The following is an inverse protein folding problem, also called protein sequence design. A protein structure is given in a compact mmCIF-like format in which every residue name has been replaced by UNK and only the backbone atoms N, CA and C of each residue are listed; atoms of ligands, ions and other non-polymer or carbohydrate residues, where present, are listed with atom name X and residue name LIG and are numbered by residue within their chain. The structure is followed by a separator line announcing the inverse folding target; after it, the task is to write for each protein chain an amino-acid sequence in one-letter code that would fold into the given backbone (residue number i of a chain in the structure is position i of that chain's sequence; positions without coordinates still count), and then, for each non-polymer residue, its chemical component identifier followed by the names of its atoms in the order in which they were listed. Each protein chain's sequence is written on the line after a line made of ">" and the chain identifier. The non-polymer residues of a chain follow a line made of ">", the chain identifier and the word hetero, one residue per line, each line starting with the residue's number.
data_IF_012302748882
#
_entry.id   IF_012302748882
#
_cell.length_a   1.000
_cell.length_b   1.000
_cell.length_c   1.000
_cell.angle_alpha   90.00
_cell.angle_beta   90.00
_cell.angle_gamma   90.00
#
_symmetry.space_group_name_H-M   'P 1'
#
loop_
_entity.id
_entity.type
_entity.pdbx_description
1 polymer ?
#
# COMPACT_ATOMS: atom_id res chain seq x y z
N UNK A 1 -0.96 -13.49 -13.91
CA UNK A 1 -1.87 -13.31 -12.44
C UNK A 1 -2.87 -12.15 -13.81
N UNK A 2 -4.43 -12.36 -13.66
CA UNK A 2 -5.06 -11.75 -14.06
C UNK A 2 -5.79 -10.99 -12.49
N UNK A 3 -6.07 -9.80 -12.69
CA UNK A 3 -6.58 -8.96 -11.80
C UNK A 3 -8.02 -8.17 -12.20
N UNK A 4 -8.56 -8.43 -10.92
CA UNK A 4 -10.05 -7.73 -11.64
C UNK A 4 -9.42 -5.72 -11.29
N UNK A 5 -9.05 -5.51 -10.60
CA UNK A 5 -8.46 -4.13 -9.96
C UNK A 5 -7.11 -4.06 -9.91
N UNK A 6 -6.63 -2.67 -9.11
CA UNK A 6 -5.30 -2.39 -9.23
C UNK A 6 -4.78 -2.57 -7.51
N UNK A 7 -6.17 -2.86 -6.87
CA UNK A 7 -6.17 -3.08 -5.29
C UNK A 7 -6.11 -4.25 -5.30
N UNK A 8 -6.01 -5.27 -5.87
CA UNK A 8 -5.93 -6.98 -6.03
C UNK A 8 -4.27 -6.73 -5.89
N UNK A 9 -3.39 -6.08 -6.34
CA UNK A 9 -2.21 -5.77 -6.71
C UNK A 9 -1.46 -5.26 -5.34
N UNK A 10 -2.35 -4.97 -4.56
CA UNK A 10 -1.72 -4.19 -3.04
C UNK A 10 -1.17 -5.19 -2.26
N UNK A 11 -0.22 -5.19 -1.28
CA UNK A 11 0.30 -6.25 -1.01
C UNK A 11 1.22 -7.37 -1.48
N UNK A 12 1.53 -8.74 -1.15
CA UNK A 12 2.06 -10.43 -1.39
C UNK A 12 3.56 -9.35 -1.91
N UNK A 13 4.20 -8.30 -1.41
CA UNK A 13 5.16 -8.41 -2.30
C UNK A 13 6.74 -9.06 -1.43
N UNK A 14 7.35 -9.03 -2.70
CA UNK A 14 8.35 -9.54 -2.22
C UNK A 14 9.37 -10.02 -1.22
N UNK A 15 9.81 -10.70 -0.63
CA UNK A 15 10.87 -10.79 0.90
C UNK A 15 12.20 -11.52 -0.19
N UNK A 16 13.03 -10.52 -0.25
CA UNK A 16 15.04 -10.44 -0.56
C UNK A 16 15.64 -10.46 0.23
N UNK A 17 16.51 -11.78 0.34
CA UNK A 17 17.94 -11.56 1.36
C UNK A 17 18.73 -10.69 0.87
N UNK A 18 19.51 -10.18 1.61
CA UNK A 18 20.65 -9.70 1.13
C UNK A 18 21.81 -10.55 1.14
N UNK A 19 22.70 -10.06 0.33
CA UNK A 19 24.16 -10.96 -0.22
C UNK A 19 24.96 -10.09 -0.25
N UNK A 20 24.74 -8.99 -0.61
CA UNK A 20 26.15 -8.18 -1.03
C UNK A 20 26.39 -7.08 -0.06
N UNK A 21 26.53 -7.04 1.03
CA UNK A 21 26.47 -6.52 2.32
C UNK A 21 26.85 -7.29 3.36
N UNK A 22 27.85 -6.92 4.07
CA UNK A 22 28.59 -7.16 5.31
C UNK A 22 27.36 -7.46 6.67
N UNK A 23 26.31 -8.21 7.06
CA UNK A 23 25.60 -8.20 7.58
C UNK A 23 26.05 -9.07 9.28
N UNK A 24 27.72 -8.88 9.61
CA UNK A 24 27.90 -9.43 10.94
C UNK A 24 27.81 -10.61 11.08
N UNK A 25 26.96 -11.82 10.36
CA UNK A 25 27.13 -13.37 10.58
C UNK A 25 25.75 -13.27 10.69
N UNK A 26 24.77 -12.32 10.02
CA UNK A 26 23.56 -12.36 10.61
C UNK A 26 22.52 -12.50 9.33
N UNK A 27 20.71 -13.42 9.35
CA UNK A 27 20.45 -13.16 8.28
C UNK A 27 19.44 -12.13 7.79
N UNK A 28 19.59 -11.02 6.82
CA UNK A 28 18.79 -10.05 6.46
C UNK A 28 18.10 -10.02 5.56
N UNK A 29 16.66 -9.89 5.92
CA UNK A 29 15.29 -10.04 4.76
C UNK A 29 15.06 -8.71 4.56
N UNK A 30 14.73 -7.98 3.13
CA UNK A 30 14.12 -7.00 3.13
C UNK A 30 12.77 -7.27 2.25
N UNK A 31 11.42 -6.50 2.79
CA UNK A 31 10.27 -6.12 1.98
C UNK A 31 10.34 -5.37 1.13
N UNK A 32 10.46 -5.58 -0.40
CA UNK A 32 10.34 -4.67 -1.34
C UNK A 32 8.90 -3.64 -0.98
N UNK A 33 8.23 -2.72 -0.70
CA UNK A 33 7.32 -2.47 -0.49
C UNK A 33 7.16 -1.52 -2.07
N UNK A 34 8.29 -1.11 -2.28
CA UNK A 34 8.15 -0.34 -4.18
C UNK A 34 7.69 -0.79 -4.67
N UNK A 35 7.07 -2.32 -4.70
CA UNK A 35 6.61 -3.26 -5.63
C UNK A 35 4.90 -3.34 -5.66
N UNK A 36 4.19 -2.53 -4.46
CA UNK A 36 2.92 -2.30 -4.71
C UNK A 36 2.67 -1.16 -5.85
N UNK A 37 1.20 -1.11 -6.11
CA UNK A 37 1.10 -0.44 -7.84
C UNK A 37 1.37 1.34 -7.10
N UNK A 38 0.67 2.02 -6.46
CA UNK A 38 1.23 2.97 -5.72
C UNK A 38 2.64 3.60 -5.53
N UNK A 39 3.68 2.54 -5.39
CA UNK A 39 5.30 2.49 -5.32
C UNK A 39 5.79 2.46 -3.66
N UNK A 40 5.02 2.23 -2.50
CA UNK A 40 5.22 2.38 -1.33
C UNK A 40 4.19 1.54 -0.54
N UNK A 41 4.45 1.22 0.65
CA UNK A 41 4.08 0.91 2.02
C UNK A 41 2.42 1.39 2.11
N UNK A 42 2.46 2.88 1.91
CA UNK A 42 1.24 3.16 2.16
C UNK A 42 -0.08 3.16 1.60
N UNK A 43 -0.07 2.25 0.30
CA UNK A 43 -1.06 1.79 -0.65
C UNK A 43 -2.03 0.33 0.85
N UNK A 44 -1.16 -0.07 1.11
CA UNK A 44 -1.74 -0.78 2.65
C UNK A 44 -2.66 -0.40 3.45
N UNK A 45 -2.29 0.95 4.10
CA UNK A 45 -2.65 1.07 5.08
C UNK A 45 -4.07 2.07 4.03
N UNK A 46 -4.02 3.04 3.13
CA UNK A 46 -4.69 3.34 2.15
C UNK A 46 -5.92 2.42 2.19
N UNK A 47 -5.70 1.74 1.85
CA UNK A 47 -6.25 0.30 1.63
C UNK A 47 -7.19 0.17 2.41
N UNK A 48 -6.67 -0.51 4.08
CA UNK A 48 -7.30 -0.34 4.82
C UNK A 48 -8.44 0.49 5.59
N UNK A 49 -8.21 1.37 5.26
CA UNK A 49 -8.58 2.75 6.05
C UNK A 49 -9.62 2.94 5.51
N UNK A 50 -9.80 3.07 3.83
CA UNK A 50 -11.28 3.19 3.11
C UNK A 50 -12.04 1.95 3.14
N UNK A 51 -11.29 0.70 3.32
CA UNK A 51 -12.02 -0.72 3.65
C UNK A 51 -13.26 -0.53 4.40
N UNK A 52 -12.86 0.04 5.66
CA UNK A 52 -13.27 -0.12 7.36
C UNK A 52 -14.27 1.23 6.90
N UNK A 53 -13.59 2.14 6.78
CA UNK A 53 -14.70 3.63 6.54
C UNK A 53 -16.32 3.27 5.61
N UNK A 54 -15.61 2.23 4.60
CA UNK A 54 -17.15 2.36 3.80
C UNK A 54 -17.86 1.04 4.38
N UNK A 55 -17.20 0.14 5.05
CA UNK A 55 -17.94 -1.33 5.90
C UNK A 55 -18.79 -0.44 7.11
N UNK A 56 -18.23 0.64 7.76
CA UNK A 56 -18.74 1.82 8.91
C UNK A 56 -20.06 2.41 8.50
N UNK A 57 -19.75 2.69 7.14
CA UNK A 57 -20.78 3.90 6.91
C UNK A 57 -19.91 4.82 7.03
N UNK A 58 -19.27 5.56 7.22
CA UNK A 58 -18.44 7.08 7.91
C UNK A 58 -18.33 7.34 6.34
N UNK A 59 -18.57 7.10 5.14
CA UNK A 59 -17.57 7.22 3.66
C UNK A 59 -18.79 7.01 2.48
N UNK A 60 -19.14 7.66 1.89
CA UNK A 60 -19.80 7.56 0.83
C UNK A 60 -18.79 7.86 -0.66
N UNK A 61 -19.87 7.90 -1.80
CA UNK A 61 -18.98 8.76 -2.78
C UNK A 61 -19.07 10.15 -3.12
N UNK A 62 -19.83 10.95 -2.42
CA UNK A 62 -19.97 12.05 -2.37
C UNK A 62 -19.08 12.57 -1.21
N UNK A 63 -18.61 12.18 -0.42
CA UNK A 63 -17.78 12.40 0.52
C UNK A 63 -16.42 12.95 0.46
N UNK A 64 -15.75 14.03 0.86
CA UNK A 64 -14.65 14.63 0.47
C UNK A 64 -13.58 13.92 1.45
N UNK A 65 -12.77 13.34 1.15
CA UNK A 65 -11.87 12.81 1.91
C UNK A 65 -10.70 14.02 2.41
N UNK A 66 -10.04 14.29 3.90
CA UNK A 66 -9.18 15.32 3.94
C UNK A 66 -8.38 14.51 4.26
N UNK A 67 -6.68 14.20 3.73
CA UNK A 67 -5.71 13.73 4.60
C UNK A 67 -4.38 14.70 5.09
N UNK A 68 -4.01 15.06 5.28
CA UNK A 68 -2.47 15.32 6.02
C UNK A 68 -1.62 14.41 5.80
N UNK A 69 -1.02 14.73 4.56
CA UNK A 69 0.17 13.63 4.59
C UNK A 69 1.68 14.47 3.27
N UNK A 70 2.85 13.78 3.67
CA UNK A 70 3.79 13.89 3.21
C UNK A 70 4.27 13.71 1.52
N UNK A 71 3.17 12.51 1.14
CA UNK A 71 2.83 12.27 0.07
C UNK A 71 2.54 10.90 -0.35
N UNK A 72 3.30 9.72 0.26
CA UNK A 72 2.88 8.31 -0.11
C UNK A 72 1.50 8.07 0.01
N UNK A 73 0.49 8.49 1.64
CA UNK A 73 -0.12 8.22 1.72
C UNK A 73 -1.42 8.63 1.22
N UNK A 74 -1.04 10.33 0.64
CA UNK A 74 -2.10 10.68 -0.64
C UNK A 74 -1.89 9.87 -1.59
N UNK A 75 -1.06 9.31 -2.37
CA UNK A 75 -0.83 8.50 -3.48
C UNK A 75 -1.61 7.33 -3.37
N UNK A 76 -1.47 6.49 -2.56
CA UNK A 76 -2.21 5.50 -2.28
C UNK A 76 -3.93 5.69 -2.40
N UNK A 77 -4.40 6.79 -1.28
CA UNK A 77 -5.48 7.37 -1.39
C UNK A 77 -6.29 7.45 -2.39
N UNK A 78 -5.25 8.37 -3.36
CA UNK A 78 -5.99 8.74 -4.27
C UNK A 78 -6.79 7.74 -5.54
N UNK A 79 -5.09 6.39 -5.57
CA UNK A 79 -5.21 5.45 -6.56
C UNK A 79 -6.68 4.61 -5.72
N UNK A 80 -6.57 4.11 -4.58
CA UNK A 80 -7.72 3.74 -4.12
C UNK A 80 -9.45 4.04 -4.55
N UNK A 81 -9.30 5.77 -4.23
CA UNK A 81 -10.97 6.27 -4.32
C UNK A 81 -11.24 6.54 -6.05
N UNK A 82 -10.25 6.24 -6.80
CA UNK A 82 -10.18 6.29 -8.23
C UNK A 82 -10.83 4.48 -9.04
N UNK A 83 -10.25 3.50 -8.56
CA UNK A 83 -10.94 2.24 -8.37
C UNK A 83 -12.74 2.43 -8.59
#
# INVERSE_FOLDING_TARGET
>A
MLVNSVIDLIGNTPLVKINNIDTFGNEIFVKLEGSNPGRSTKDRIALKMIEEAEKEGLIDKDTVIIEATSGNTGIGLAMILCH
#
